data_IF_101451886278
#
_entry.id   IF_101451886278
#
_cell.length_a   1.000
_cell.length_b   1.000
_cell.length_c   1.000
_cell.angle_alpha   90.00
_cell.angle_beta   90.00
_cell.angle_gamma   90.00
#
_symmetry.space_group_name_H-M   'P 1'
#
loop_
_entity.id
_entity.type
_entity.pdbx_description
1 polymer ?
#
# COMPACT_ATOMS: atom_id res chain seq x y z
N UNK A 1 -11.90 -20.09 2.16
CA UNK A 1 -13.18 -19.77 3.78
C UNK A 1 -13.99 -19.28 2.70
N UNK A 2 -15.44 -19.35 2.97
CA UNK A 2 -16.31 -18.74 2.23
C UNK A 2 -17.59 -17.96 3.69
N UNK A 3 -18.37 -16.34 3.22
CA UNK A 3 -19.04 -15.68 3.81
C UNK A 3 -20.66 -16.21 3.57
N UNK A 4 -20.84 -15.86 4.78
CA UNK A 4 -22.63 -16.09 4.75
C UNK A 4 -23.17 -14.29 4.62
N UNK A 5 -24.15 -14.36 3.22
CA UNK A 5 -25.07 -13.24 2.86
C UNK A 5 -25.85 -13.37 2.76
N UNK A 6 -26.79 -13.72 3.60
CA UNK A 6 -28.45 -13.87 4.04
C UNK A 6 -28.64 -15.18 4.14
N UNK A 7 -29.39 -15.78 2.85
CA UNK A 7 -29.05 -17.18 2.83
C UNK A 7 -28.53 -17.64 2.26
N UNK A 8 -27.76 -17.29 1.28
CA UNK A 8 -26.37 -17.71 0.77
C UNK A 8 -25.04 -17.92 0.86
N UNK A 9 -24.03 -18.59 0.70
CA UNK A 9 -22.41 -18.46 0.75
C UNK A 9 -21.62 -17.69 -0.15
N UNK A 10 -21.19 -16.99 -0.16
CA UNK A 10 -20.17 -16.28 -0.84
C UNK A 10 -18.59 -16.85 -0.79
N UNK A 11 -17.80 -16.72 -1.69
CA UNK A 11 -16.30 -16.77 -1.61
C UNK A 11 -15.87 -15.45 -0.74
N UNK A 12 -14.97 -15.79 0.39
CA UNK A 12 -14.54 -14.61 0.42
C UNK A 12 -13.39 -13.81 -0.66
N UNK A 13 -13.04 -14.63 -1.58
CA UNK A 13 -12.36 -14.05 -2.62
C UNK A 13 -12.88 -13.27 -3.20
N UNK A 14 -14.52 -13.17 -3.94
CA UNK A 14 -15.42 -12.12 -4.26
C UNK A 14 -16.07 -10.26 -3.38
N UNK A 15 -15.70 -11.38 -2.17
CA UNK A 15 -15.94 -10.00 -1.33
C UNK A 15 -14.66 -8.95 -1.18
N UNK A 16 -13.53 -9.79 -1.48
CA UNK A 16 -12.30 -8.99 -0.78
C UNK A 16 -11.90 -8.33 -2.45
N UNK A 17 -12.29 -8.96 -3.69
CA UNK A 17 -12.38 -8.01 -5.00
C UNK A 17 -12.88 -6.96 -4.98
N UNK A 18 -13.98 -7.62 -4.71
CA UNK A 18 -15.33 -5.91 -4.73
C UNK A 18 -14.94 -5.02 -3.44
N UNK A 19 -14.16 -5.71 -2.68
CA UNK A 19 -13.85 -4.66 -1.52
C UNK A 19 -12.22 -3.36 -2.09
N UNK A 20 -11.58 -4.04 -2.61
CA UNK A 20 -10.19 -3.65 -3.26
C UNK A 20 -10.85 -2.97 -4.61
N UNK A 21 -12.01 -3.16 -5.50
CA UNK A 21 -12.40 -2.03 -6.39
C UNK A 21 -12.80 -0.82 -5.61
N UNK A 22 -13.82 -1.05 -4.46
CA UNK A 22 -14.33 -0.05 -3.42
C UNK A 22 -12.86 1.16 -3.05
N UNK A 23 -12.04 0.28 -2.30
CA UNK A 23 -10.92 0.53 -2.06
C UNK A 23 -10.54 1.94 -2.82
N UNK A 24 -9.92 1.30 -3.92
CA UNK A 24 -9.07 1.84 -5.16
C UNK A 24 -9.91 3.14 -5.53
N UNK A 25 -11.30 2.70 -5.48
CA UNK A 25 -12.04 4.25 -5.92
C UNK A 25 -12.07 5.40 -5.08
N UNK A 26 -12.01 4.66 -3.56
CA UNK A 26 -12.85 6.17 -2.67
C UNK A 26 -11.16 6.45 -2.05
N UNK A 27 -10.59 5.82 -2.27
CA UNK A 27 -8.90 5.82 -0.66
C UNK A 27 -7.76 5.82 -1.74
N UNK A 28 -7.98 5.18 -2.83
CA UNK A 28 -6.88 5.02 -3.62
C UNK A 28 -5.92 3.24 -3.61
N UNK A 29 -5.06 2.95 -4.56
CA UNK A 29 -5.05 1.41 -4.76
C UNK A 29 -3.53 1.25 -3.78
N UNK A 30 -3.10 2.55 -3.56
CA UNK A 30 -2.30 2.64 -2.42
C UNK A 30 -2.66 2.21 -0.67
N UNK A 31 -3.70 1.85 -0.47
CA UNK A 31 -4.00 1.13 0.58
C UNK A 31 -4.40 0.52 0.76
N UNK A 32 -4.03 -0.49 1.63
CA UNK A 32 -4.43 -1.98 1.75
C UNK A 32 -5.61 -2.32 1.83
N UNK A 33 -6.04 -3.41 1.19
CA UNK A 33 -7.57 -3.91 2.03
C UNK A 33 -7.75 -4.53 3.20
N UNK A 34 -6.39 -4.76 4.37
CA UNK A 34 -6.72 -5.16 5.28
C UNK A 34 -7.21 -4.40 6.68
N UNK A 35 -8.04 -4.12 7.46
CA UNK A 35 -8.38 -4.13 8.40
C UNK A 35 -9.64 -2.90 7.96
N UNK A 36 -10.19 -3.16 6.54
CA UNK A 36 -11.32 -1.92 6.08
C UNK A 36 -12.57 -3.18 6.36
N UNK A 37 -13.81 -2.68 7.15
CA UNK A 37 -15.02 -3.28 6.83
C UNK A 37 -15.42 -3.67 6.10
N UNK A 38 -16.02 -4.65 5.53
CA UNK A 38 -17.07 -5.60 4.87
C UNK A 38 -18.09 -5.47 5.22
N UNK A 39 -19.03 -4.79 4.30
CA UNK A 39 -20.37 -4.83 4.59
C UNK A 39 -21.45 -6.20 3.59
N UNK A 40 -22.22 -6.19 4.52
CA UNK A 40 -22.81 -7.75 4.46
C UNK A 40 -22.62 -9.04 4.86
N UNK A 41 -21.33 -9.35 5.16
CA UNK A 41 -21.31 -10.99 5.72
C UNK A 41 -22.18 -10.91 6.57
N UNK A 42 -22.76 -11.89 7.20
CA UNK A 42 -23.32 -12.25 8.75
C UNK A 42 -22.49 -13.57 9.51
N UNK A 43 -21.94 -13.92 9.31
CA UNK A 43 -21.01 -14.87 9.35
C UNK A 43 -19.53 -15.23 8.63
N UNK A 44 -18.67 -15.92 9.21
CA UNK A 44 -17.50 -16.67 8.82
C UNK A 44 -17.93 -18.15 8.27
N UNK A 45 -17.64 -19.01 7.64
CA UNK A 45 -17.66 -20.22 7.61
C UNK A 45 -17.63 -21.49 8.73
N UNK A 46 -15.99 -21.10 9.19
CA UNK A 46 -15.02 -21.45 9.87
C UNK A 46 -14.38 -20.65 10.66
N UNK A 47 -15.51 -20.52 12.13
CA UNK A 47 -14.84 -19.47 13.09
C UNK A 47 -13.37 -20.01 13.55
N UNK A 48 -12.39 -18.91 13.35
CA UNK A 48 -10.84 -18.99 14.10
C UNK A 48 -10.26 -17.75 14.84
N UNK A 49 -9.65 -18.10 15.58
CA UNK A 49 -9.17 -17.38 16.99
C UNK A 49 -8.28 -16.51 16.07
N UNK A 50 -8.73 -15.14 17.06
CA UNK A 50 -8.36 -13.68 16.82
C UNK A 50 -7.81 -13.09 17.84
N UNK A 51 -6.81 -12.57 17.95
CA UNK A 51 -6.93 -11.35 19.38
C UNK A 51 -5.74 -10.30 18.53
N UNK A 52 -5.73 -9.28 19.37
CA UNK A 52 -5.29 -7.58 18.84
C UNK A 52 -3.82 -8.16 19.21
N UNK A 53 -3.84 -8.38 20.99
CA UNK A 53 -2.32 -8.64 21.68
C UNK A 53 -1.62 -9.69 21.39
N UNK A 54 -2.20 -10.69 20.93
CA UNK A 54 -1.88 -12.23 21.12
C UNK A 54 -1.65 -12.40 19.50
N UNK A 55 -0.08 -12.57 18.97
CA UNK A 55 0.34 -13.27 17.90
C UNK A 55 -0.40 -14.79 17.42
N UNK A 56 -0.02 -15.83 19.28
CA UNK A 56 -0.63 -16.77 19.11
C UNK A 56 -1.72 -17.36 18.65
N UNK A 57 -2.38 -17.18 17.82
CA UNK A 57 -3.82 -17.47 17.09
C UNK A 57 -4.12 -18.11 15.83
N UNK A 58 -4.79 -18.76 15.41
CA UNK A 58 -5.18 -19.54 14.27
C UNK A 58 -5.10 -18.15 13.19
N UNK A 59 -5.28 -16.86 13.40
CA UNK A 59 -5.13 -16.13 12.10
C UNK A 59 -3.84 -15.41 12.08
N UNK A 60 -2.95 -15.43 13.34
CA UNK A 60 -1.45 -14.60 13.16
C UNK A 60 -0.86 -16.28 12.61
N UNK A 61 -1.05 -17.40 13.00
CA UNK A 61 -0.54 -18.70 11.99
C UNK A 61 -0.86 -18.42 10.95
N UNK A 62 -1.41 -18.09 10.54
CA UNK A 62 -1.84 -18.12 8.85
C UNK A 62 -1.61 -16.76 8.29
N UNK A 63 -1.51 -16.07 8.76
CA UNK A 63 -0.71 -14.98 8.57
C UNK A 63 0.59 -14.48 8.12
N UNK A 64 1.36 -15.75 9.08
CA UNK A 64 2.57 -16.12 8.74
C UNK A 64 3.08 -16.99 7.63
N UNK A 65 1.88 -17.36 7.03
CA UNK A 65 1.95 -18.38 5.77
C UNK A 65 1.42 -17.67 4.59
N UNK A 66 0.96 -16.48 4.99
CA UNK A 66 0.74 -15.31 3.62
C UNK A 66 -0.52 -15.65 3.27
N UNK A 67 -1.65 -16.22 4.69
CA UNK A 67 -2.73 -16.33 3.83
C UNK A 67 -3.38 -15.60 5.11
N UNK A 68 -4.28 -14.49 4.52
CA UNK A 68 -5.05 -13.28 4.27
C UNK A 68 -6.27 -14.36 5.06
N UNK A 69 -6.89 -13.23 6.33
CA UNK A 69 -7.94 -14.20 7.13
C UNK A 69 -9.17 -13.45 7.02
N UNK A 70 -10.11 -13.56 7.53
CA UNK A 70 -11.16 -12.29 8.26
C UNK A 70 -11.48 -12.84 9.64
N UNK A 71 -11.53 -11.53 10.23
CA UNK A 71 -12.09 -11.07 11.70
C UNK A 71 -12.89 -10.59 11.78
N UNK A 72 -14.00 -11.06 12.97
CA UNK A 72 -15.32 -10.24 13.28
C UNK A 72 -14.58 -9.13 14.58
N UNK A 73 -14.09 -7.99 14.19
CA UNK A 73 -13.38 -7.07 15.14
C UNK A 73 -13.98 -5.89 14.83
N UNK A 74 -15.53 -5.16 15.46
CA UNK A 74 -15.71 -3.89 15.13
C UNK A 74 -16.57 -4.29 13.59
N UNK A 75 -17.19 -5.05 13.46
CA UNK A 75 -18.12 -5.61 11.63
C UNK A 75 -16.68 -6.54 11.31
N UNK A 76 -17.27 -7.11 10.31
CA UNK A 76 -16.00 -8.26 9.55
C UNK A 76 -14.78 -7.47 8.51
N UNK A 77 -14.02 -7.89 9.03
CA UNK A 77 -12.96 -7.80 8.45
C UNK A 77 -11.75 -8.52 7.76
N UNK A 78 -11.38 -8.60 6.93
CA UNK A 78 -9.97 -8.99 6.34
C UNK A 78 -9.01 -8.25 7.13
N UNK A 79 -8.14 -9.39 7.16
CA UNK A 79 -6.96 -9.68 8.05
C UNK A 79 -5.73 -10.21 7.76
N UNK A 80 -4.89 -9.21 7.40
CA UNK A 80 -3.69 -9.91 6.47
C UNK A 80 -2.82 -9.00 5.04
N UNK A 81 -2.31 -8.50 4.33
CA UNK A 81 -1.89 -8.17 4.04
C UNK A 81 -1.13 -8.08 2.86
N UNK A 82 -0.26 -9.20 3.18
CA UNK A 82 1.24 -10.25 2.50
C UNK A 82 0.24 -10.37 1.05
N UNK A 83 1.09 -11.56 0.45
CA UNK A 83 0.70 -12.41 -0.43
C UNK A 83 1.88 -13.14 -0.71
N UNK A 84 1.76 -14.06 -1.59
CA UNK A 84 2.44 -15.88 -1.48
C UNK A 84 3.63 -15.48 -2.88
N UNK A 85 4.32 -14.04 -2.93
CA UNK A 85 5.22 -13.53 -3.82
C UNK A 85 6.85 -14.02 -2.95
N UNK A 86 7.60 -15.01 -3.57
CA UNK A 86 8.69 -15.26 -3.15
C UNK A 86 9.61 -13.96 -3.41
N UNK A 87 9.06 -12.68 -3.79
CA UNK A 87 10.24 -11.74 -3.74
C UNK A 87 9.60 -10.79 -2.64
N UNK A 88 10.60 -10.58 -1.61
CA UNK A 88 10.44 -10.14 -0.23
C UNK A 88 9.89 -8.17 -0.75
N UNK A 89 10.49 -8.04 -1.80
CA UNK A 89 9.85 -6.66 -2.08
C UNK A 89 8.36 -6.62 -2.79
N UNK A 90 7.60 -7.48 -2.98
CA UNK A 90 6.53 -7.74 -3.89
C UNK A 90 5.69 -8.40 -2.21
N UNK A 91 6.23 -8.93 -1.22
CA UNK A 91 5.31 -9.38 -0.20
C UNK A 91 4.38 -9.50 0.49
N UNK A 92 4.03 -7.84 0.33
CA UNK A 92 2.88 -6.77 0.57
C UNK A 92 2.19 -6.55 -1.02
N UNK A 93 0.58 -6.79 -0.83
CA UNK A 93 -0.51 -6.97 -1.90
C UNK A 93 -0.62 -5.32 -1.92
N UNK A 94 -0.30 -4.28 -1.40
CA UNK A 94 -0.02 -3.21 -2.10
C UNK A 94 0.76 -2.51 -2.94
N UNK A 95 2.32 -3.20 -2.35
CA UNK A 95 3.18 -3.55 -3.14
C UNK A 95 3.30 -3.80 -4.82
N UNK A 96 2.59 -4.88 -5.07
CA UNK A 96 2.43 -5.66 -5.90
C UNK A 96 1.32 -5.07 -6.44
N UNK A 97 0.14 -4.37 -6.30
CA UNK A 97 -1.03 -3.82 -6.76
C UNK A 97 -0.17 -2.06 -7.25
N UNK A 98 0.33 -1.83 -6.27
CA UNK A 98 1.10 -0.42 -7.01
C UNK A 98 2.05 -0.52 -8.29
N UNK A 99 2.56 -1.63 -7.71
CA UNK A 99 3.96 -2.35 -9.69
C UNK A 99 2.49 -2.16 -10.68
N UNK A 100 1.26 -2.92 -10.26
CA UNK A 100 0.92 -3.17 -11.68
C UNK A 100 -0.14 -2.04 -12.11
N UNK A 101 -0.70 -0.88 -11.20
CA UNK A 101 -1.03 0.05 -11.38
C UNK A 101 -0.41 1.31 -12.00
N UNK A 102 1.53 1.37 -11.28
CA UNK A 102 2.17 2.60 -12.62
C UNK A 102 2.42 1.29 -13.81
N UNK A 103 2.18 0.49 -14.47
CA UNK A 103 2.77 -0.21 -15.04
C UNK A 103 1.62 -0.13 -16.30
N UNK A 104 0.02 -0.39 -15.73
CA UNK A 104 -0.62 -0.02 -16.82
C UNK A 104 -0.94 1.81 -17.06
N UNK A 105 -0.71 2.40 -15.94
CA UNK A 105 -0.59 3.73 -16.03
C UNK A 105 0.19 4.38 -17.29
N UNK A 106 1.69 3.70 -17.12
CA UNK A 106 2.74 4.23 -17.86
C UNK A 106 2.17 3.74 -19.12
N UNK A 107 2.09 2.42 -19.61
CA UNK A 107 1.45 2.12 -20.87
C UNK A 107 0.53 2.48 -21.81
N UNK A 108 -0.42 3.14 -21.15
CA UNK A 108 -1.85 3.55 -21.38
C UNK A 108 -1.07 4.97 -22.17
N UNK A 109 -0.22 5.48 -21.28
CA UNK A 109 0.45 7.13 -21.29
C UNK A 109 1.09 7.41 -22.54
N UNK A 110 2.01 6.14 -22.67
CA UNK A 110 2.87 6.11 -23.42
C UNK A 110 1.86 5.66 -24.89
N UNK A 111 1.06 5.48 -25.17
CA UNK A 111 0.13 5.03 -26.22
C UNK A 111 0.40 6.23 -27.41
N UNK A 112 0.67 7.71 -27.64
CA UNK A 112 0.45 8.31 -28.13
C UNK A 112 2.55 8.43 -28.79
N UNK A 113 2.94 7.89 -28.06
CA UNK A 113 4.56 8.01 -28.90
C UNK A 113 4.59 6.57 -29.77
N UNK A 114 3.61 5.74 -29.75
CA UNK A 114 3.94 4.60 -30.52
C UNK A 114 4.19 4.99 -31.97
N UNK A 115 5.19 4.62 -32.83
CA UNK A 115 5.06 4.70 -34.21
C UNK A 115 5.74 6.09 -34.57
N UNK A 116 5.61 6.82 -33.67
CA UNK A 116 6.60 8.02 -33.76
C UNK A 116 7.73 8.09 -34.00
N UNK A 117 8.66 8.99 -35.10
CA UNK A 117 10.27 8.69 -35.19
C UNK A 117 11.19 8.91 -33.88
N UNK A 118 11.88 7.48 -33.95
CA UNK A 118 12.43 8.10 -32.94
C UNK A 118 13.83 8.77 -32.88
N UNK A 119 13.92 9.65 -32.19
CA UNK A 119 14.64 10.83 -31.52
C UNK A 119 14.61 11.22 -30.76
N UNK A 120 16.11 11.60 -30.60
CA UNK A 120 16.55 11.94 -29.09
C UNK A 120 15.65 12.90 -28.37
N UNK A 121 15.01 13.82 -28.81
CA UNK A 121 13.89 14.93 -28.59
C UNK A 121 12.75 13.77 -27.86
N UNK A 122 12.16 12.78 -28.70
CA UNK A 122 10.92 11.95 -28.07
C UNK A 122 11.49 11.51 -27.33
N UNK A 123 12.65 10.54 -27.34
CA UNK A 123 13.04 9.53 -26.18
C UNK A 123 12.57 10.52 -24.98
N UNK A 124 13.51 11.36 -24.73
CA UNK A 124 13.51 12.79 -23.74
C UNK A 124 11.65 13.44 -23.56
N UNK A 125 11.35 13.27 -24.32
CA UNK A 125 9.69 13.83 -23.90
C UNK A 125 9.05 12.64 -23.30
N UNK A 126 9.02 11.40 -23.63
CA UNK A 126 8.37 10.43 -23.24
C UNK A 126 8.95 10.20 -21.79
N UNK A 127 10.68 10.42 -21.34
CA UNK A 127 11.08 10.37 -20.16
C UNK A 127 10.65 11.46 -19.16
N UNK A 128 10.23 12.79 -19.70
CA UNK A 128 9.78 13.78 -18.96
C UNK A 128 8.59 13.65 -18.77
N UNK A 129 7.81 13.10 -19.63
CA UNK A 129 6.13 12.48 -19.04
C UNK A 129 6.19 11.44 -18.60
N UNK A 130 6.62 10.72 -18.58
CA UNK A 130 6.36 9.79 -17.33
C UNK A 130 6.95 10.13 -15.90
N UNK A 131 8.08 10.57 -15.95
CA UNK A 131 8.20 11.42 -14.85
C UNK A 131 7.32 12.63 -13.99
N UNK A 132 7.02 13.32 -14.94
CA UNK A 132 5.89 13.81 -14.73
C UNK A 132 5.02 13.66 -13.64
N UNK A 133 4.42 12.30 -14.12
CA UNK A 133 3.08 11.29 -14.03
C UNK A 133 3.42 10.86 -12.73
N UNK A 134 4.37 10.42 -12.39
CA UNK A 134 5.03 9.57 -11.21
C UNK A 134 5.21 10.94 -10.10
N UNK A 135 5.80 11.62 -10.63
CA UNK A 135 5.75 13.29 -9.86
C UNK A 135 4.47 13.21 -9.04
N UNK A 136 3.07 13.16 -9.70
CA UNK A 136 1.77 13.88 -9.44
C UNK A 136 1.81 12.91 -8.51
N UNK A 137 1.79 11.01 -8.17
CA UNK A 137 1.37 10.73 -7.34
C UNK A 137 2.47 10.14 -5.97
N UNK A 138 3.87 10.87 -6.06
CA UNK A 138 4.73 11.23 -5.11
C UNK A 138 3.85 12.73 -4.00
N UNK A 139 3.49 13.53 -5.14
CA UNK A 139 2.62 14.93 -4.59
C UNK A 139 1.65 14.39 -3.94
N UNK A 140 0.87 13.42 -4.08
CA UNK A 140 -0.78 13.05 -3.81
C UNK A 140 0.33 12.35 -2.42
N UNK A 141 1.03 11.41 -2.36
CA UNK A 141 1.21 10.64 -1.48
C UNK A 141 0.89 9.52 -1.40
N UNK A 142 0.84 9.10 -2.70
CA UNK A 142 0.30 7.35 -2.81
C UNK A 142 1.63 6.63 -3.42
N UNK A 143 2.76 7.50 -3.64
CA UNK A 143 4.54 6.84 -3.40
C UNK A 143 5.17 7.87 -2.60
N UNK A 144 6.29 7.15 -1.76
CA UNK A 144 7.27 7.42 -1.12
C UNK A 144 8.47 8.66 -2.38
N UNK A 145 8.28 8.26 -3.37
CA UNK A 145 9.41 8.58 -4.57
C UNK A 145 9.34 7.64 -5.90
N UNK A 146 10.24 8.24 -6.87
CA UNK A 146 9.82 7.73 -8.05
C UNK A 146 10.99 8.58 -8.86
N UNK A 147 11.64 7.89 -10.10
CA UNK A 147 12.59 8.40 -11.01
C UNK A 147 12.67 7.58 -11.80
N UNK A 148 12.46 8.61 -13.22
CA UNK A 148 12.69 7.34 -14.55
C UNK A 148 14.26 8.30 -15.06
N UNK A 149 14.50 7.80 -15.66
CA UNK A 149 15.59 8.06 -17.12
C UNK A 149 16.04 7.06 -17.77
N UNK A 150 17.25 7.61 -18.59
CA UNK A 150 17.48 6.38 -19.76
C UNK A 150 19.16 5.75 -19.54
N UNK A 151 18.70 4.66 -19.54
CA UNK A 151 20.24 3.82 -19.20
C UNK A 151 21.03 3.47 -20.87
N UNK A 152 22.05 3.89 -21.06
CA UNK A 152 22.62 3.90 -21.94
C UNK A 152 23.32 2.10 -22.31
N UNK A 153 23.08 1.72 -21.18
CA UNK A 153 23.72 0.15 -21.07
C UNK A 153 22.46 -0.81 -21.30
N UNK A 154 21.22 -0.35 -21.45
CA UNK A 154 20.50 -0.94 -21.71
C UNK A 154 19.91 -0.91 -23.59
N UNK A 155 20.18 0.26 -23.92
CA UNK A 155 20.32 0.48 -25.24
C UNK A 155 21.11 0.98 -26.20
N UNK A 156 21.64 -0.55 -26.64
CA UNK A 156 22.43 -1.03 -27.71
C UNK A 156 22.23 0.07 -29.12
N UNK A 157 23.04 0.54 -30.13
CA UNK A 157 23.03 1.08 -30.91
C UNK A 157 22.32 -0.03 -32.53
N UNK A 158 22.50 -0.92 -32.23
CA UNK A 158 21.85 -2.54 -32.89
C UNK A 158 20.02 -2.13 -32.46
N UNK A 159 19.91 -1.96 -30.97
CA UNK A 159 18.06 -2.08 -30.37
C UNK A 159 18.08 -0.99 -31.09
N UNK A 160 18.60 0.48 -30.96
CA UNK A 160 17.81 1.78 -31.63
C UNK A 160 17.40 1.75 -33.21
N UNK A 161 18.59 0.90 -33.62
CA UNK A 161 18.05 0.74 -35.12
C UNK A 161 17.49 0.32 -35.81
N UNK A 162 16.82 -0.39 -34.88
CA UNK A 162 15.79 -1.58 -34.70
C UNK A 162 14.41 -0.91 -34.30
N UNK A 163 14.33 0.30 -34.48
CA UNK A 163 13.16 1.43 -33.05
C UNK A 163 13.03 0.54 -31.72
N UNK A 164 13.66 -0.27 -31.57
CA UNK A 164 13.94 -0.90 -29.23
C UNK A 164 14.19 0.00 -29.12
N UNK A 165 13.51 0.92 -27.91
CA UNK A 165 14.06 1.48 -26.87
C UNK A 165 13.73 1.57 -25.40
N UNK A 166 14.43 1.24 -24.81
CA UNK A 166 14.37 0.54 -23.11
C UNK A 166 13.94 2.05 -22.00
N UNK A 167 13.35 2.12 -21.60
CA UNK A 167 13.26 3.40 -20.50
C UNK A 167 13.17 2.66 -18.81
N UNK A 168 14.25 3.00 -18.13
CA UNK A 168 13.97 2.53 -16.98
C UNK A 168 13.10 3.73 -15.94
N UNK A 169 12.99 3.43 -14.88
CA UNK A 169 12.05 3.76 -13.96
C UNK A 169 12.25 2.64 -12.36
N UNK A 170 12.13 3.31 -11.18
CA UNK A 170 12.34 2.82 -10.18
C UNK A 170 11.10 3.55 -9.19
N UNK A 171 10.48 3.24 -8.20
CA UNK A 171 9.44 3.85 -7.53
C UNK A 171 9.92 3.48 -6.05
N UNK A 172 9.10 3.56 -4.99
CA UNK A 172 9.09 3.31 -3.61
C UNK A 172 8.01 3.21 -3.30
N UNK A 173 6.91 2.42 -3.30
CA UNK A 173 5.28 2.17 -2.68
C UNK A 173 5.25 3.04 -1.15
N UNK A 174 4.19 3.13 -0.98
CA UNK A 174 4.11 3.79 0.26
C UNK A 174 3.81 1.99 1.22
N UNK A 175 4.33 1.97 2.33
CA UNK A 175 4.50 0.84 3.04
C UNK A 175 3.07 0.52 3.76
N UNK A 176 2.81 -0.46 4.28
CA UNK A 176 1.70 -0.86 4.97
C UNK A 176 2.16 -0.97 6.23
N UNK A 177 1.98 -0.37 7.92
CA UNK A 177 1.87 -0.48 8.63
C UNK A 177 1.29 -1.89 9.70
N UNK A 178 1.83 -2.95 8.89
CA UNK A 178 1.35 -4.23 9.44
C UNK A 178 1.50 -4.45 10.84
N UNK A 179 2.74 -3.87 11.48
CA UNK A 179 3.06 -4.42 13.00
C UNK A 179 3.59 -3.05 13.65
N UNK A 180 2.47 -2.54 14.61
CA UNK A 180 3.30 -1.45 15.48
C UNK A 180 3.11 -1.42 17.05
N UNK A 181 4.54 -1.90 16.95
CA UNK A 181 5.33 -1.97 18.02
C UNK A 181 5.29 -0.73 19.50
N UNK A 182 4.80 -0.53 20.54
CA UNK A 182 4.42 -0.08 22.07
C UNK A 182 6.26 0.29 22.53
N UNK A 183 6.78 1.16 22.56
CA UNK A 183 8.04 0.83 23.73
C UNK A 183 7.22 2.20 25.19
N UNK A 184 6.42 1.52 26.02
CA UNK A 184 6.49 1.85 26.76
C UNK A 184 7.17 2.22 28.01
N UNK A 185 7.52 3.55 28.98
CA UNK A 185 8.30 3.77 29.76
C UNK A 185 7.32 4.27 30.98
N UNK A 186 7.86 3.95 31.86
CA UNK A 186 7.05 4.99 33.24
C UNK A 186 8.74 5.47 33.65
N UNK A 187 8.34 6.56 34.01
CA UNK A 187 8.51 7.68 34.03
C UNK A 187 8.53 8.97 34.97
N UNK A 188 9.35 9.43 36.09
CA UNK A 188 9.56 10.39 37.00
C UNK A 188 9.41 11.73 36.82
N UNK A 189 10.50 11.90 35.42
CA UNK A 189 10.71 13.26 34.69
C UNK A 189 9.37 14.18 35.17
N UNK A 190 8.14 13.81 35.40
CA UNK A 190 7.48 14.73 34.97
C UNK A 190 7.14 14.91 36.51
N UNK A 191 7.39 14.55 37.69
CA UNK A 191 7.26 14.75 38.82
C UNK A 191 8.42 15.85 40.00
N UNK A 192 9.19 16.24 38.71
CA UNK A 192 9.90 17.38 39.16
C UNK A 192 9.94 18.38 39.62
N UNK A 193 8.44 19.46 38.71
CA UNK A 193 7.84 20.30 38.81
C UNK A 193 6.48 20.11 39.61
N UNK A 194 6.24 18.46 39.90
CA UNK A 194 4.45 18.25 41.01
C UNK A 194 4.76 19.86 41.76
N UNK A 195 5.32 20.49 42.25
CA UNK A 195 4.64 21.61 43.19
C UNK A 195 4.02 22.43 43.01
N UNK A 196 5.02 23.02 41.64
CA UNK A 196 4.33 24.16 40.38
C UNK A 196 3.32 23.65 40.20
N UNK A 197 2.98 22.09 39.73
CA UNK A 197 1.86 22.25 39.35
C UNK A 197 0.35 22.05 40.21
N UNK A 198 0.98 21.79 41.54
CA UNK A 198 -0.15 22.36 42.75
C UNK A 198 -0.66 23.44 42.35
N UNK A 199 0.24 24.53 42.54
CA UNK A 199 -0.13 25.79 42.38
C UNK A 199 -0.58 26.81 41.12
N UNK A 200 -1.16 26.05 40.18
CA UNK A 200 -1.70 26.19 39.10
C UNK A 200 -0.93 27.12 38.26
N UNK A 201 -0.71 27.19 37.06
CA UNK A 201 -0.12 27.93 35.83
C UNK A 201 -0.87 29.03 36.15
N UNK A 202 -0.45 30.04 36.58
CA UNK A 202 -0.74 31.58 36.70
C UNK A 202 0.18 32.68 37.23
N UNK A 203 1.13 32.83 36.33
CA UNK A 203 2.31 33.76 36.39
C UNK A 203 2.30 34.66 35.00
N UNK A 204 0.61 35.02 34.25
CA UNK A 204 0.64 36.38 33.86
C UNK A 204 0.33 37.50 35.21
N UNK A 205 1.00 38.70 34.43
CA UNK A 205 1.45 39.67 35.78
C UNK A 205 2.66 39.40 36.50
N UNK A 206 4.03 40.33 36.35
CA UNK A 206 3.98 41.52 35.95
C UNK A 206 4.25 42.66 36.93
N UNK A 207 5.50 42.90 36.91
CA UNK A 207 6.00 44.26 37.80
C UNK A 207 7.70 43.76 37.47
#
# INVERSE_FOLDING_TARGET
MTLKYGTGIFTAAVAAAALRAETDQKVGWHKSLSNIPVIGPTGISQPITWDLEDPDTDTGYLNSQDITTMIQHMGFRFWGNRNCSDDIRFSFEVATRSAQFLLDTIINGCFPFMDQPLTPFLAKDIIDSINAKLREHVDAKHLIGASVWYDQAENSVEQLSQGVMWIDYDFTPVPTLENLGLNQRITDRYLVDFAQMINGANTTEGI
#
